data_IF_700633530349
#
_entry.id   IF_700633530349
#
_cell.length_a   1.000
_cell.length_b   1.000
_cell.length_c   1.000
_cell.angle_alpha   90.00
_cell.angle_beta   90.00
_cell.angle_gamma   90.00
#
_symmetry.space_group_name_H-M   'P 1'
#
loop_
_entity.id
_entity.type
_entity.pdbx_description
1 polymer ?
#
# COMPACT_ATOMS: atom_id res chain seq x y z
N UNK A 1 -20.24 24.89 10.21
CA UNK A 1 -19.53 24.02 9.68
C UNK A 1 -19.75 23.15 8.97
N UNK A 2 -19.09 23.67 7.56
CA UNK A 2 -19.68 23.20 6.11
C UNK A 2 -19.33 21.69 6.25
N UNK A 3 -20.50 20.70 6.06
CA UNK A 3 -20.07 19.23 5.40
C UNK A 3 -18.85 19.23 4.49
N UNK A 4 -18.12 19.07 4.88
CA UNK A 4 -16.91 18.09 3.40
C UNK A 4 -17.93 17.70 2.53
N UNK A 5 -18.16 17.55 1.59
CA UNK A 5 -18.45 16.45 0.42
C UNK A 5 -17.07 15.09 0.47
N UNK A 6 -17.60 14.25 1.03
CA UNK A 6 -17.33 13.02 0.08
C UNK A 6 -17.79 12.78 -0.67
N UNK A 7 -16.63 12.76 -1.32
CA UNK A 7 -16.68 12.31 -3.35
C UNK A 7 -16.52 11.09 -3.21
N UNK A 8 -17.19 10.32 -4.06
CA UNK A 8 -17.22 8.70 -4.25
C UNK A 8 -16.23 8.42 -4.75
N UNK A 9 -15.51 7.74 -4.69
CA UNK A 9 -14.45 6.94 -5.65
C UNK A 9 -15.38 6.54 -6.84
N UNK A 10 -15.14 6.62 -7.72
CA UNK A 10 -15.49 5.97 -9.28
C UNK A 10 -14.57 5.08 -9.58
N UNK A 11 -14.53 3.89 -8.56
CA UNK A 11 -13.66 2.55 -8.51
C UNK A 11 -13.77 2.37 -10.16
N UNK A 12 -14.94 2.04 -11.25
CA UNK A 12 -14.49 1.64 -12.42
C UNK A 12 -13.45 2.40 -13.50
N UNK A 13 -12.95 3.43 -12.97
CA UNK A 13 -12.27 4.67 -13.22
C UNK A 13 -10.97 3.91 -13.33
N UNK A 14 -10.25 3.04 -12.17
CA UNK A 14 -9.02 2.95 -11.41
C UNK A 14 -8.65 1.60 -12.16
N UNK A 15 -9.43 0.61 -12.09
CA UNK A 15 -8.84 -0.75 -12.38
C UNK A 15 -9.49 -0.82 -13.76
N UNK A 16 -8.94 -1.89 -14.77
CA UNK A 16 -9.60 -2.81 -15.49
C UNK A 16 -10.53 -3.32 -15.23
N UNK A 17 -11.48 -3.87 -15.95
CA UNK A 17 -12.69 -4.29 -16.13
C UNK A 17 -12.77 -5.92 -15.24
N UNK A 18 -11.38 -6.86 -15.45
CA UNK A 18 -11.17 -8.18 -15.58
C UNK A 18 -10.96 -7.94 -13.36
N UNK A 19 -10.05 -6.68 -13.34
CA UNK A 19 -9.47 -6.52 -11.93
C UNK A 19 -10.94 -5.99 -11.17
N UNK A 20 -11.75 -5.09 -11.70
CA UNK A 20 -13.14 -4.39 -10.98
C UNK A 20 -13.94 -5.83 -10.98
N UNK A 21 -14.12 -6.97 -11.70
CA UNK A 21 -15.31 -7.91 -11.59
C UNK A 21 -14.46 -8.71 -10.49
N UNK A 22 -13.17 -9.24 -10.64
CA UNK A 22 -12.67 -9.64 -9.42
C UNK A 22 -12.83 -8.90 -7.91
N UNK A 23 -12.76 -7.72 -7.71
CA UNK A 23 -12.94 -7.07 -6.56
C UNK A 23 -14.12 -7.15 -6.21
N UNK A 24 -15.46 -7.24 -7.20
CA UNK A 24 -16.64 -7.44 -6.76
C UNK A 24 -16.91 -8.34 -6.33
N UNK A 25 -16.63 -9.26 -7.13
CA UNK A 25 -17.02 -10.94 -6.55
C UNK A 25 -16.38 -11.32 -5.05
N UNK A 26 -15.34 -10.62 -4.68
CA UNK A 26 -14.54 -10.63 -3.36
C UNK A 26 -16.02 -9.68 -2.59
N UNK A 27 -15.83 -8.20 -2.83
CA UNK A 27 -16.69 -7.59 -2.39
C UNK A 27 -18.24 -7.93 -2.08
N UNK A 28 -19.05 -8.75 -3.08
CA UNK A 28 -20.34 -9.28 -2.97
C UNK A 28 -20.23 -10.37 -2.45
N UNK A 29 -19.36 -11.32 -2.19
CA UNK A 29 -19.16 -12.20 -1.61
C UNK A 29 -19.29 -12.68 0.03
N UNK A 30 -18.13 -11.63 0.49
CA UNK A 30 -17.75 -10.93 1.76
C UNK A 30 -18.37 -9.71 2.38
N UNK A 31 -19.58 -8.93 1.24
CA UNK A 31 -20.18 -7.87 1.83
C UNK A 31 -19.32 -6.64 2.54
N UNK A 32 -18.40 -6.68 1.83
CA UNK A 32 -17.04 -5.82 2.03
C UNK A 32 -17.71 -4.33 0.89
N UNK A 33 -17.40 -3.45 1.77
CA UNK A 33 -17.34 -1.99 0.96
C UNK A 33 -15.92 -2.06 0.50
N UNK A 34 -16.47 -1.60 -1.41
CA UNK A 34 -15.51 -2.03 -1.95
C UNK A 34 -14.35 -0.79 -1.90
N UNK A 35 -14.22 0.12 -1.36
CA UNK A 35 -13.26 1.09 -1.05
C UNK A 35 -12.25 0.69 0.12
N UNK A 36 -13.04 -0.20 0.86
CA UNK A 36 -12.56 -1.08 2.17
C UNK A 36 -11.39 -1.76 1.04
N UNK A 37 -12.04 -2.61 0.33
CA UNK A 37 -10.78 -3.56 0.01
C UNK A 37 -9.95 -2.98 -1.18
N UNK A 38 -10.48 -2.39 -1.82
CA UNK A 38 -9.24 -1.34 -2.47
C UNK A 38 -8.01 -0.58 -1.99
N UNK A 39 -8.41 0.24 -0.80
CA UNK A 39 -7.92 0.95 0.33
C UNK A 39 -6.51 0.02 0.86
N UNK A 40 -7.07 -1.46 1.51
CA UNK A 40 -6.16 -2.42 2.11
C UNK A 40 -5.66 -3.31 1.00
N UNK A 41 -5.75 -2.54 -0.43
CA UNK A 41 -5.06 -3.25 -1.17
C UNK A 41 -3.76 -3.18 -1.73
N UNK A 42 -4.14 -1.70 -1.61
CA UNK A 42 -2.74 -0.72 -1.85
C UNK A 42 -1.16 -0.72 -1.32
N UNK A 43 -1.42 -1.19 0.07
CA UNK A 43 -0.27 -1.66 0.87
C UNK A 43 0.32 -2.87 0.41
N UNK A 44 -0.75 -3.76 -0.04
CA UNK A 44 -0.39 -5.22 -0.47
C UNK A 44 0.47 -5.05 -1.96
N UNK A 45 -0.40 -4.34 -2.76
CA UNK A 45 0.32 -4.06 -3.93
C UNK A 45 1.80 -3.74 -3.73
N UNK A 46 2.15 -2.56 -2.88
CA UNK A 46 3.21 -1.64 -2.63
C UNK A 46 3.89 -2.29 -2.15
N UNK A 47 3.82 -3.26 -1.13
CA UNK A 47 4.97 -4.37 -1.02
C UNK A 47 4.93 -5.57 -2.33
N UNK A 48 4.07 -6.23 -2.90
CA UNK A 48 4.59 -7.29 -3.73
C UNK A 48 5.44 -6.17 -5.30
N UNK A 49 5.23 -5.05 -5.22
CA UNK A 49 6.19 -4.45 -6.16
C UNK A 49 7.53 -4.46 -5.84
N UNK A 50 7.97 -4.86 -4.55
CA UNK A 50 9.06 -5.40 -3.97
C UNK A 50 10.28 -4.09 -3.90
N UNK A 51 9.58 -2.85 -3.48
CA UNK A 51 10.79 -1.72 -4.11
C UNK A 51 10.92 -1.09 -5.25
N UNK A 52 10.39 -1.46 -5.59
CA UNK A 52 10.44 -1.14 -7.32
C UNK A 52 9.85 0.67 -7.27
N UNK A 53 10.28 1.82 -8.07
CA UNK A 53 10.37 2.96 -8.09
C UNK A 53 9.22 3.23 -8.65
N UNK A 54 8.60 4.97 -8.64
CA UNK A 54 7.62 5.34 -9.79
C UNK A 54 8.51 7.01 -9.72
N UNK A 55 8.69 6.80 -11.00
CA UNK A 55 9.96 8.05 -11.36
C UNK A 55 8.65 9.36 -11.83
N UNK A 56 8.27 10.34 -11.47
CA UNK A 56 7.31 11.30 -11.41
C UNK A 56 8.27 12.82 -11.99
N UNK A 57 8.03 13.63 -12.68
CA UNK A 57 8.85 14.63 -12.76
C UNK A 57 9.92 15.12 -12.04
N UNK A 58 9.86 14.48 -11.12
CA UNK A 58 10.72 14.69 -9.98
C UNK A 58 11.92 13.89 -10.02
N UNK A 59 13.16 14.65 -10.07
CA UNK A 59 14.06 14.24 -10.66
C UNK A 59 14.77 12.63 -9.87
N UNK A 60 14.48 12.33 -8.51
CA UNK A 60 14.51 11.11 -8.09
C UNK A 60 13.51 10.51 -7.87
N UNK A 61 13.71 8.89 -8.55
CA UNK A 61 12.39 8.45 -8.13
C UNK A 61 11.81 7.77 -6.47
N UNK A 62 10.70 7.55 -6.57
CA UNK A 62 9.63 6.82 -4.99
C UNK A 62 9.75 5.45 -4.95
N UNK A 63 9.98 4.66 -4.25
CA UNK A 63 9.42 3.70 -3.45
C UNK A 63 7.76 3.88 -3.58
N UNK A 64 7.26 2.23 -4.23
CA UNK A 64 5.42 2.32 -4.34
C UNK A 64 4.93 1.70 -2.56
N UNK A 65 5.06 2.74 -1.98
CA UNK A 65 4.62 2.53 -0.70
C UNK A 65 3.64 3.47 0.07
N UNK A 66 2.82 2.64 0.49
CA UNK A 66 1.85 3.24 0.93
C UNK A 66 1.60 2.67 3.01
N UNK A 67 0.46 4.10 3.21
CA UNK A 67 0.20 4.15 4.72
C UNK A 67 -1.19 4.09 4.42
N UNK A 68 -2.50 3.41 4.66
CA UNK A 68 -3.31 3.68 4.64
C UNK A 68 -4.58 2.86 5.46
N UNK A 69 -5.53 3.78 5.80
CA UNK A 69 -6.24 3.38 6.57
C UNK A 69 -7.98 3.31 6.56
N UNK A 70 -8.82 2.52 6.77
CA UNK A 70 -10.05 2.53 6.51
C UNK A 70 -10.85 2.97 7.76
N UNK A 71 -11.57 3.17 7.88
CA UNK A 71 -12.13 4.04 8.81
C UNK A 71 -13.96 3.93 8.68
N UNK A 72 -13.94 3.22 10.45
CA UNK A 72 -15.76 2.47 10.43
C UNK A 72 -15.83 2.51 11.73
N UNK A 73 -17.24 2.50 11.86
CA UNK A 73 -17.69 1.95 13.69
C UNK A 73 -17.41 0.25 13.52
N UNK A 74 -17.66 -0.48 14.84
CA UNK A 74 -17.73 -1.43 15.19
C UNK A 74 -18.76 -2.00 14.01
N UNK A 75 -18.81 -3.41 13.25
CA UNK A 75 -19.45 -4.16 13.01
C UNK A 75 -20.01 -3.65 11.15
N UNK A 76 -18.95 -3.05 10.60
CA UNK A 76 -19.00 -2.41 9.48
C UNK A 76 -17.91 -3.72 8.01
N UNK A 77 -17.64 -4.63 8.61
CA UNK A 77 -17.03 -5.65 8.03
C UNK A 77 -15.56 -4.96 7.81
N UNK A 78 -14.56 -4.37 9.04
CA UNK A 78 -13.76 -3.83 8.83
C UNK A 78 -12.46 -4.89 8.73
N UNK A 79 -12.50 -5.70 9.76
CA UNK A 79 -11.61 -7.23 9.84
C UNK A 79 -11.94 -7.73 8.94
N UNK A 80 -12.79 -8.50 8.35
CA UNK A 80 -13.15 -9.18 7.09
C UNK A 80 -12.01 -8.32 5.45
N UNK A 81 -12.19 -7.26 5.40
CA UNK A 81 -10.82 -6.47 4.35
C UNK A 81 -9.56 -6.67 5.13
N UNK A 82 -9.51 -6.34 6.15
CA UNK A 82 -7.66 -6.58 7.13
C UNK A 82 -7.63 -8.06 6.72
N UNK A 83 -8.46 -9.09 6.99
CA UNK A 83 -8.61 -10.66 6.99
C UNK A 83 -7.96 -10.72 5.48
N UNK A 84 -8.80 -10.27 4.69
CA UNK A 84 -8.52 -10.56 3.31
C UNK A 84 -7.28 -10.16 2.53
N UNK A 85 -6.64 -9.25 2.59
CA UNK A 85 -5.37 -8.83 2.54
C UNK A 85 -4.14 -9.33 3.61
N UNK A 86 -4.43 -10.33 4.53
CA UNK A 86 -3.67 -10.54 5.68
C UNK A 86 -3.49 -11.59 4.95
N UNK A 87 -4.21 -12.72 4.67
CA UNK A 87 -4.51 -13.95 4.21
C UNK A 87 -4.07 -14.22 2.78
N UNK A 88 -4.19 -13.31 1.82
CA UNK A 88 -3.83 -13.20 0.51
C UNK A 88 -1.91 -12.99 0.77
N UNK A 89 -1.75 -12.68 1.82
CA UNK A 89 0.04 -12.26 1.75
C UNK A 89 0.63 -13.11 2.05
N UNK A 90 0.18 -13.83 3.37
CA UNK A 90 0.34 -15.22 4.07
C UNK A 90 0.41 -16.20 2.81
N UNK A 91 -0.73 -16.49 2.22
CA UNK A 91 -0.95 -17.39 0.84
C UNK A 91 0.78 -17.24 -0.01
N UNK A 92 0.76 -16.25 -0.37
CA UNK A 92 2.06 -15.97 -0.79
C UNK A 92 3.06 -16.63 -0.34
N UNK A 93 3.21 -16.00 0.61
CA UNK A 93 4.61 -15.86 1.68
C UNK A 93 5.11 -17.22 1.38
N UNK A 94 3.92 -18.21 2.13
CA UNK A 94 4.11 -20.08 2.16
C UNK A 94 4.20 -20.51 0.89
N UNK A 95 3.90 -19.51 -0.13
CA UNK A 95 4.18 -20.21 -1.59
C UNK A 95 5.22 -20.08 -2.20
N UNK A 96 5.95 -19.33 -1.40
CA UNK A 96 7.47 -18.87 -2.29
C UNK A 96 8.54 -19.30 -1.41
N UNK A 97 7.84 -19.75 -0.01
CA UNK A 97 8.58 -21.21 0.30
C UNK A 97 9.56 -19.96 2.14
N UNK A 98 8.83 -18.88 2.36
CA UNK A 98 9.39 -17.81 3.34
C UNK A 98 8.75 -18.73 4.46
N UNK A 99 10.00 -18.62 5.46
CA UNK A 99 9.42 -19.78 6.57
C UNK A 99 8.78 -18.10 8.06
N UNK A 100 7.55 -18.56 8.62
CA UNK A 100 7.14 -17.96 9.50
C UNK A 100 8.53 -17.05 10.43
N UNK A 101 9.32 -17.57 10.58
CA UNK A 101 10.58 -16.40 10.89
C UNK A 101 11.29 -15.43 10.04
N UNK A 102 10.76 -15.72 8.78
CA UNK A 102 11.76 -14.86 7.87
C UNK A 102 10.38 -13.86 7.19
N UNK A 103 9.05 -14.08 7.62
CA UNK A 103 7.71 -13.27 7.13
C UNK A 103 8.03 -11.76 7.37
N UNK A 104 7.47 -10.99 6.12
CA UNK A 104 7.61 -9.75 6.13
C UNK A 104 6.77 -9.07 6.25
N UNK A 105 5.50 -9.40 7.19
CA UNK A 105 4.10 -9.28 7.70
C UNK A 105 5.21 -9.27 9.10
N UNK A 106 4.41 -7.91 9.45
CA UNK A 106 4.76 -7.56 11.05
C UNK A 106 3.68 -6.56 11.36
N UNK A 107 3.75 -6.46 12.69
CA UNK A 107 3.34 -5.79 14.06
C UNK A 107 3.65 -5.12 14.80
N UNK A 108 5.09 -4.91 14.85
CA UNK A 108 5.81 -4.31 15.76
C UNK A 108 5.54 -2.90 16.33
N UNK A 109 4.86 -2.94 17.39
CA UNK A 109 4.18 -2.11 17.96
C UNK A 109 5.74 -0.77 18.06
N UNK A 110 6.67 -0.92 18.21
CA UNK A 110 7.67 0.17 18.20
C UNK A 110 8.74 0.72 17.03
N UNK A 111 9.38 1.47 16.87
CA UNK A 111 10.16 1.92 15.87
C UNK A 111 11.45 1.07 16.21
N UNK A 112 12.06 1.15 17.06
CA UNK A 112 13.40 -0.12 17.08
C UNK A 112 12.85 -1.02 17.37
N UNK A 113 11.41 -1.82 17.08
CA UNK A 113 11.61 -3.49 16.74
C UNK A 113 11.12 -3.53 15.31
N UNK A 114 10.61 -2.26 14.71
CA UNK A 114 10.49 -2.72 13.33
C UNK A 114 11.70 -2.30 12.59
N UNK A 115 12.60 -1.18 13.06
CA UNK A 115 13.89 -1.32 12.04
C UNK A 115 14.77 -2.31 12.88
N UNK A 116 14.54 -3.34 13.43
CA UNK A 116 15.48 -3.82 13.94
C UNK A 116 14.86 -5.82 12.93
N UNK A 117 13.89 -5.73 12.77
CA UNK A 117 13.18 -6.52 11.94
C UNK A 117 13.12 -6.02 10.07
N UNK A 118 13.21 -4.63 10.02
CA UNK A 118 13.68 -4.88 8.61
C UNK A 118 14.91 -4.92 8.53
N UNK A 119 15.97 -4.30 9.13
CA UNK A 119 17.24 -4.91 9.52
C UNK A 119 17.80 -6.33 9.39
N UNK A 120 17.30 -7.21 10.16
CA UNK A 120 17.10 -8.60 10.01
C UNK A 120 16.74 -9.73 9.24
N UNK A 121 15.40 -9.21 9.02
CA UNK A 121 14.30 -10.22 8.31
C UNK A 121 14.64 -9.43 6.82
N UNK A 122 13.96 -8.85 6.73
CA UNK A 122 13.68 -8.11 4.95
C UNK A 122 13.48 -6.52 5.02
N UNK A 123 14.51 -5.85 4.47
CA UNK A 123 14.41 -4.54 4.39
C UNK A 123 12.77 -3.94 3.66
N UNK A 124 12.13 -5.11 3.41
CA UNK A 124 10.61 -4.78 3.18
C UNK A 124 9.65 -5.54 3.58
N UNK A 125 8.87 -4.64 4.36
CA UNK A 125 7.74 -5.12 5.05
C UNK A 125 6.25 -4.74 5.00
N UNK A 126 5.55 -5.17 5.47
CA UNK A 126 4.15 -4.70 5.67
C UNK A 126 3.34 -5.14 7.09
N UNK A 127 3.01 -3.83 7.55
CA UNK A 127 1.78 -4.08 8.62
C UNK A 127 0.76 -4.00 7.91
N UNK A 128 -0.16 -4.56 9.05
CA UNK A 128 -1.88 -5.28 8.50
C UNK A 128 -2.19 -4.89 10.29
N UNK A 129 -3.24 -3.99 10.44
CA UNK A 129 -3.37 -3.55 11.96
C UNK A 129 -4.95 -3.62 11.47
N UNK A 130 -5.80 -4.22 12.58
CA UNK A 130 -6.66 -4.46 12.67
C UNK A 130 -7.83 -3.34 13.28
N UNK A 131 -6.79 -2.74 14.31
CA UNK A 131 -7.26 -1.81 15.07
C UNK A 131 -5.72 -0.36 15.43
N UNK A 132 -6.15 0.29 14.32
CA UNK A 132 -4.86 1.72 13.89
C UNK A 132 -4.29 2.23 15.24
N UNK A 133 -5.11 2.16 16.52
CA UNK A 133 -5.35 3.28 17.59
C UNK A 133 -3.54 2.64 17.89
N UNK A 134 -3.64 1.22 17.96
CA UNK A 134 -2.46 0.33 18.85
C UNK A 134 -1.37 1.15 18.17
N UNK A 135 -0.94 0.93 16.89
CA UNK A 135 -0.22 1.80 15.93
C UNK A 135 -0.12 3.61 16.48
N UNK A 136 -1.20 4.00 16.27
CA UNK A 136 -0.98 5.69 16.33
C UNK A 136 -0.14 5.91 18.06
N UNK A 137 -1.19 5.06 19.05
CA UNK A 137 -0.79 5.23 20.34
C UNK A 137 1.05 4.83 20.86
N UNK A 138 1.45 4.39 19.91
CA UNK A 138 2.45 3.60 19.77
C UNK A 138 3.85 4.75 20.02
N UNK A 139 3.79 5.73 19.30
CA UNK A 139 4.30 6.49 19.20
C UNK A 139 5.08 7.77 19.97
N UNK A 140 5.87 7.31 21.06
CA UNK A 140 6.44 8.35 21.87
C UNK A 140 6.02 7.46 22.96
N UNK A 141 5.50 5.94 23.24
CA UNK A 141 5.22 5.67 24.46
C UNK A 141 5.97 5.12 25.58
N UNK A 142 7.66 5.13 25.15
CA UNK A 142 9.19 5.27 25.99
C UNK A 142 9.81 6.19 26.32
N UNK A 143 9.62 7.45 25.41
CA UNK A 143 10.22 8.96 25.68
C UNK A 143 9.46 9.82 26.42
N UNK A 144 10.04 10.27 27.88
CA UNK A 144 10.00 11.61 28.15
C UNK A 144 9.82 13.25 27.23
N UNK A 145 10.65 12.71 26.13
CA UNK A 145 10.66 13.86 25.36
C UNK A 145 9.75 13.90 23.51
N UNK A 146 8.62 13.05 23.88
CA UNK A 146 7.58 12.75 23.04
C UNK A 146 7.55 11.97 21.72
N UNK A 147 6.65 12.35 20.98
CA UNK A 147 6.15 11.07 19.54
C UNK A 147 7.04 11.81 18.39
N UNK A 148 7.73 13.06 18.11
CA UNK A 148 8.15 13.63 17.31
C UNK A 148 9.22 13.06 16.67
N UNK A 149 10.22 12.14 17.42
CA UNK A 149 11.38 11.62 16.37
C UNK A 149 10.80 10.25 16.16
N UNK A 150 9.77 9.47 16.57
CA UNK A 150 9.27 8.30 15.94
C UNK A 150 8.37 8.28 14.64
N UNK A 151 7.39 9.57 14.76
CA UNK A 151 6.66 9.80 13.48
C UNK A 151 7.90 10.27 12.70
N UNK A 152 8.89 11.24 12.83
CA UNK A 152 10.00 11.30 11.89
C UNK A 152 10.80 10.15 10.83
N UNK A 153 10.25 9.41 11.82
CA UNK A 153 11.13 8.05 10.98
C UNK A 153 10.05 7.30 10.25
N UNK A 154 8.99 7.08 10.42
CA UNK A 154 7.62 6.80 9.88
C UNK A 154 7.19 7.73 8.78
N UNK A 155 7.85 8.89 8.45
CA UNK A 155 7.94 9.93 7.45
C UNK A 155 8.76 9.71 6.71
N UNK A 156 10.20 9.43 6.89
CA UNK A 156 11.24 8.62 6.13
C UNK A 156 11.15 7.39 5.13
N UNK A 157 10.40 6.67 6.53
CA UNK A 157 9.92 5.04 5.72
C UNK A 157 9.09 5.66 4.05
N UNK A 158 7.87 6.32 4.91
CA UNK A 158 6.75 6.84 3.66
C UNK A 158 7.75 7.40 2.78
N UNK A 159 8.48 8.39 2.90
CA UNK A 159 9.62 9.08 1.31
C UNK A 159 10.52 7.96 0.96
N UNK A 160 10.87 6.89 1.60
CA UNK A 160 11.81 5.52 0.61
C UNK A 160 12.98 6.50 0.87
N UNK A 161 13.45 6.79 2.15
CA UNK A 161 15.00 6.97 2.25
C UNK A 161 15.87 5.94 1.63
N UNK A 162 16.99 6.80 1.04
CA UNK A 162 18.07 5.51 0.50
C UNK A 162 18.38 4.62 2.23
N UNK A 163 18.61 5.36 2.84
CA UNK A 163 19.04 5.02 4.41
C UNK A 163 18.55 5.24 5.47
N UNK A 164 18.10 4.54 6.34
CA UNK A 164 17.26 4.82 7.70
C UNK A 164 18.70 4.77 9.17
N UNK A 165 18.74 4.79 9.40
CA UNK A 165 19.71 4.85 11.27
C UNK A 165 19.41 5.40 11.83
N UNK A 166 19.34 4.66 13.01
CA UNK A 166 18.69 4.93 14.46
C UNK A 166 19.98 5.04 15.65
N UNK A 167 20.36 5.24 16.15
CA UNK A 167 21.38 4.66 17.62
C UNK A 167 20.58 4.28 18.22
N UNK A 168 21.10 3.45 19.28
CA UNK A 168 19.97 2.78 19.99
C UNK A 168 21.26 2.13 21.21
N UNK A 169 20.58 2.16 22.47
CA UNK A 169 21.58 1.17 23.33
C UNK A 169 22.51 0.16 23.23
N UNK A 170 21.76 -0.90 22.50
CA UNK A 170 22.95 -1.78 21.89
C UNK A 170 23.41 -1.87 20.50
N UNK A 171 23.39 -0.69 20.11
CA UNK A 171 24.37 -0.07 18.72
C UNK A 171 23.15 0.90 18.15
N UNK A 172 24.19 0.65 16.90
CA UNK A 172 23.51 1.44 15.63
C UNK A 172 22.67 0.24 14.86
N UNK A 173 21.41 1.23 14.44
CA UNK A 173 20.04 0.47 13.17
C UNK A 173 20.51 1.10 12.06
N UNK A 174 21.04 0.86 10.99
CA UNK A 174 20.95 0.96 9.70
C UNK A 174 20.17 0.13 8.89
N UNK A 175 18.94 0.89 7.83
CA UNK A 175 18.58 -0.16 7.07
C UNK A 175 18.64 0.79 5.83
N UNK A 176 18.96 0.08 4.58
CA UNK A 176 19.33 0.53 3.27
C UNK A 176 18.05 -0.03 2.45
N UNK A 177 17.81 0.68 1.99
CA UNK A 177 16.62 1.45 0.78
C UNK A 177 15.25 0.42 2.19
N UNK A 178 15.01 1.18 3.24
CA UNK A 178 13.60 0.19 3.85
C UNK A 178 12.43 1.11 2.63
N UNK A 179 11.71 -0.29 2.77
CA UNK A 179 10.13 -0.45 2.53
C UNK A 179 9.16 -0.85 3.00
N UNK A 180 8.48 0.17 3.85
CA UNK A 180 7.46 0.08 4.51
C UNK A 180 5.84 0.41 4.32
N UNK A 181 4.88 -0.57 4.41
CA UNK A 181 3.15 -0.77 3.89
C UNK A 181 2.69 -0.84 5.00
N UNK A 182 1.72 -0.25 5.43
CA UNK A 182 0.91 -0.31 6.24
C UNK A 182 -0.49 -0.13 5.66
N UNK A 183 -1.73 -1.30 6.31
CA UNK A 183 -2.88 -1.12 6.00
C UNK A 183 -3.22 -1.18 7.43
N UNK A 184 -3.65 -0.72 7.80
CA UNK A 184 -5.00 -0.34 8.74
C UNK A 184 -6.43 -0.44 9.00
N UNK A 185 -7.09 -0.76 9.89
CA UNK A 185 -8.55 -0.46 10.18
C UNK A 185 -8.62 0.27 11.47
N UNK A 186 -8.97 0.80 11.78
CA UNK A 186 -9.68 2.57 12.81
C UNK A 186 -10.97 2.48 12.51
N UNK A 187 -10.97 3.23 13.85
CA UNK A 187 -12.24 3.71 14.68
C UNK A 187 -12.29 5.56 14.00
N UNK A 188 -13.74 5.99 13.84
CA UNK A 188 -13.33 7.47 13.83
C UNK A 188 -12.15 8.23 14.64
N UNK A 189 -13.30 8.49 15.97
CA UNK A 189 -12.69 9.10 16.98
C UNK A 189 -11.04 8.75 17.02
N UNK A 190 -10.19 7.50 17.09
CA UNK A 190 -9.24 7.25 16.97
C UNK A 190 -8.26 8.75 15.76
N UNK A 191 -8.77 8.47 14.78
CA UNK A 191 -8.71 9.20 13.54
C UNK A 191 -8.58 10.46 13.82
N UNK A 192 -9.54 11.05 14.37
CA UNK A 192 -10.03 12.58 14.58
C UNK A 192 -9.34 13.23 15.33
N UNK A 193 -8.82 12.37 16.73
CA UNK A 193 -7.80 12.74 17.92
C UNK A 193 -6.80 12.78 16.97
N UNK A 194 -6.34 11.78 16.50
CA UNK A 194 -4.61 11.64 15.29
C UNK A 194 -4.67 12.49 13.94
N UNK A 195 -5.79 13.39 13.77
CA UNK A 195 -5.66 14.49 12.69
C UNK A 195 -5.46 15.87 13.51
N UNK A 196 -6.87 15.67 14.41
CA UNK A 196 -6.56 17.28 14.99
C UNK A 196 -5.54 17.96 16.02
N UNK A 197 -4.12 16.80 16.32
CA UNK A 197 -3.44 16.82 17.34
C UNK A 197 -2.03 17.43 15.93
N UNK A 198 -2.73 17.28 14.63
CA UNK A 198 -1.37 17.25 13.66
C UNK A 198 -0.85 18.69 13.32
N UNK A 199 -1.71 19.69 13.96
CA UNK A 199 -1.99 20.99 13.83
C UNK A 199 -0.13 21.60 13.98
N UNK A 200 0.46 21.24 15.18
CA UNK A 200 1.74 21.43 15.12
C UNK A 200 3.10 20.26 14.37
N UNK A 201 2.22 19.37 13.61
CA UNK A 201 2.68 18.27 13.53
C UNK A 201 3.61 17.65 12.15
N UNK A 202 4.52 16.63 12.14
CA UNK A 202 5.67 16.46 10.90
C UNK A 202 4.77 15.64 9.80
N UNK A 203 3.58 15.78 9.48
CA UNK A 203 2.74 15.29 8.75
C UNK A 203 2.37 13.94 8.84
N UNK A 204 2.92 13.16 9.16
CA UNK A 204 2.66 11.99 9.22
C UNK A 204 0.97 11.80 8.51
N UNK A 205 0.22 12.04 9.56
CA UNK A 205 -1.36 11.99 9.12
C UNK A 205 -1.45 12.18 7.42
N UNK A 206 -0.92 13.45 7.23
CA UNK A 206 -1.06 14.08 5.62
C UNK A 206 -0.22 12.34 4.77
N UNK A 207 0.06 11.86 5.33
CA UNK A 207 0.59 10.48 4.46
C UNK A 207 0.06 9.69 4.31
N UNK A 208 -1.33 9.03 5.50
CA UNK A 208 -2.11 7.98 5.33
C UNK A 208 -3.12 8.49 4.20
N UNK A 209 -3.11 6.98 2.85
CA UNK A 209 -4.77 7.63 2.67
C UNK A 209 -6.35 6.63 3.10
N UNK A 210 -6.88 7.85 3.62
CA UNK A 210 -8.24 7.32 4.33
C UNK A 210 -9.29 6.43 3.49
N UNK A 211 -10.08 5.59 3.69
CA UNK A 211 -11.08 5.18 3.32
C UNK A 211 -12.42 5.31 4.15
N UNK A 212 -13.28 6.03 4.30
CA UNK A 212 -14.92 6.21 5.09
C UNK A 212 -15.99 5.66 4.02
N UNK A 213 -16.32 4.84 3.93
CA UNK A 213 -17.28 4.65 2.81
C UNK A 213 -18.80 4.38 3.77
N UNK A 214 -19.47 4.87 2.89
CA UNK A 214 -20.87 3.86 3.93
C UNK A 214 -21.07 3.01 4.49
N UNK A 215 -21.67 2.93 5.72
CA UNK A 215 -21.38 1.73 6.04
C UNK A 215 -22.25 0.85 5.49
N UNK A 216 -21.70 -0.43 5.03
CA UNK A 216 -22.48 -1.34 4.85
C UNK A 216 -23.00 -2.72 6.36
N UNK A 217 -24.35 -2.59 6.51
CA UNK A 217 -24.79 -3.24 7.51
C UNK A 217 -25.10 -5.17 6.69
N UNK A 218 -23.57 -5.64 7.14
CA UNK A 218 -24.67 -6.72 6.92
C UNK A 218 -25.85 -7.48 6.60
N UNK A 219 -26.20 -8.10 6.12
CA UNK A 219 -28.12 -8.59 6.10
C UNK A 219 -28.26 -9.80 7.28
N UNK A 220 -27.38 -10.26 7.35
CA UNK A 220 -26.76 -11.46 8.24
C UNK A 220 -25.65 -11.74 9.18
N UNK A 221 -26.27 -11.71 10.41
CA UNK A 221 -25.32 -11.43 11.34
C UNK A 221 -23.96 -12.55 11.25
N UNK A 222 -24.06 -13.19 9.85
CA UNK A 222 -22.58 -13.98 9.66
C UNK A 222 -21.73 -13.37 9.10
N UNK A 223 -20.78 -13.31 10.04
CA UNK A 223 -19.32 -12.52 8.86
C UNK A 223 -19.04 -13.62 8.24
N UNK A 224 -19.52 -13.80 6.65
CA UNK A 224 -18.71 -15.06 6.15
C UNK A 224 -17.54 -14.86 5.35
N UNK A 225 -16.47 -15.90 6.17
CA UNK A 225 -15.33 -16.24 5.80
C UNK A 225 -15.11 -15.86 3.92
N UNK A 226 -14.27 -15.70 3.57
CA UNK A 226 -13.82 -15.81 2.09
C UNK A 226 -13.63 -16.84 1.56
N UNK A 227 -14.57 -17.62 0.54
CA UNK A 227 -13.85 -18.85 -0.05
C UNK A 227 -12.84 -18.92 -0.85
N UNK A 228 -11.75 -19.19 -0.72
CA UNK A 228 -10.59 -18.81 -1.82
C UNK A 228 -10.78 -19.71 -2.76
N UNK A 229 -11.65 -20.20 -3.44
CA UNK A 229 -11.30 -21.50 -4.50
C UNK A 229 -11.33 -20.72 -5.72
N UNK A 230 -11.72 -19.24 -6.62
CA UNK A 230 -11.68 -18.67 -7.16
C UNK A 230 -10.49 -17.59 -7.52
N UNK A 231 -9.95 -16.80 -9.38
CA UNK A 231 -9.09 -16.65 -9.03
C UNK A 231 -9.52 -15.44 -8.10
N UNK A 232 -8.32 -14.87 -7.20
CA UNK A 232 -8.56 -14.56 -5.89
C UNK A 232 -6.96 -13.05 -5.80
N UNK A 233 -7.15 -12.50 -4.77
CA UNK A 233 -6.13 -11.76 -4.85
C UNK A 233 -4.62 -12.17 -4.43
N UNK A 234 -4.49 -13.56 -3.63
CA UNK A 234 -3.47 -13.87 -3.63
C UNK A 234 -2.80 -14.06 -4.93
N UNK A 235 -3.83 -14.56 -6.28
CA UNK A 235 -2.84 -14.92 -7.47
C UNK A 235 -2.86 -13.10 -8.14
N UNK A 236 -3.41 -12.48 -8.30
CA UNK A 236 -3.33 -10.86 -8.57
C UNK A 236 -1.90 -10.72 -7.76
N UNK A 237 -1.89 -10.68 -6.76
CA UNK A 237 -0.85 -10.38 -6.04
C UNK A 237 0.75 -10.82 -6.00
N UNK A 238 0.43 -12.29 -6.44
CA UNK A 238 1.37 -13.46 -6.95
C UNK A 238 2.04 -12.98 -8.62
N UNK A 239 1.00 -12.40 -9.50
CA UNK A 239 1.64 -12.20 -10.21
C UNK A 239 2.53 -11.01 -10.47
N UNK A 240 2.16 -9.88 -10.00
CA UNK A 240 2.42 -8.31 -9.42
C UNK A 240 3.92 -8.74 -8.76
N UNK A 241 4.29 -10.13 -7.77
CA UNK A 241 5.26 -10.43 -6.87
C UNK A 241 6.12 -10.85 -8.09
N UNK A 242 6.14 -11.76 -9.25
CA UNK A 242 6.52 -12.28 -10.41
C UNK A 242 7.14 -11.23 -11.03
N UNK A 243 6.22 -10.12 -11.53
CA UNK A 243 7.00 -8.89 -12.60
C UNK A 243 7.76 -7.83 -11.76
N UNK A 244 7.99 -7.98 -10.61
CA UNK A 244 8.80 -7.18 -9.75
C UNK A 244 9.48 -7.92 -8.66
N UNK A 245 9.68 -8.81 -9.04
CA UNK A 245 11.29 -10.53 -9.09
C UNK A 245 12.20 -10.38 -9.53
N UNK A 246 12.99 -9.47 -9.88
CA UNK A 246 13.97 -9.73 -10.53
C UNK A 246 14.49 -10.75 -9.54
N UNK A 247 14.29 -12.00 -10.45
CA UNK A 247 15.00 -13.11 -10.45
C UNK A 247 16.52 -13.42 -10.29
N UNK A 248 17.39 -13.40 -9.39
CA UNK A 248 18.69 -13.61 -9.13
C UNK A 248 19.21 -14.64 -9.95
N UNK A 249 19.11 -14.69 -11.42
CA UNK A 249 19.20 -15.75 -12.45
C UNK A 249 20.60 -15.04 -12.97
N UNK A 250 21.94 -15.23 -12.12
CA UNK A 250 22.79 -15.48 -12.95
C UNK A 250 24.57 -15.31 -11.64
N UNK A 251 24.14 -15.56 -10.35
CA UNK A 251 25.66 -15.78 -9.54
C UNK A 251 26.39 -14.50 -9.74
N UNK A 252 26.19 -14.13 -10.18
CA UNK A 252 26.71 -12.22 -10.61
C UNK A 252 26.21 -11.43 -10.30
N UNK A 253 25.66 -11.18 -8.92
CA UNK A 253 25.99 -9.98 -7.96
C UNK A 253 27.27 -8.99 -8.50
N UNK A 254 27.15 -8.20 -9.19
CA UNK A 254 27.76 -6.43 -9.16
C UNK A 254 27.08 -6.17 -8.40
N UNK A 255 27.82 -5.77 -7.30
CA UNK A 255 27.45 -4.76 -6.07
C UNK A 255 26.79 -3.50 -6.26
N UNK A 256 26.55 -2.96 -7.14
CA UNK A 256 26.31 -1.32 -7.62
C UNK A 256 25.68 -1.33 -8.43
N UNK A 257 24.33 -1.92 -8.99
CA UNK A 257 23.19 -2.20 -9.62
C UNK A 257 22.14 -2.24 -8.84
N UNK A 258 21.25 -1.22 -8.43
CA UNK A 258 20.03 -1.38 -8.21
C UNK A 258 18.85 -1.68 -8.76
N UNK A 259 18.94 -3.00 -9.64
CA UNK A 259 17.53 -3.70 -10.17
C UNK A 259 16.24 -3.69 -9.91
N UNK A 260 16.26 -2.35 -9.33
CA UNK A 260 14.28 -1.60 -9.09
C UNK A 260 14.29 -1.55 -10.41
N UNK A 261 12.82 -1.91 -10.96
CA UNK A 261 12.48 -1.43 -11.58
C UNK A 261 11.07 -0.33 -11.85
N UNK A 262 11.96 0.84 -12.15
CA UNK A 262 11.23 2.37 -12.12
C UNK A 262 10.47 2.66 -13.61
N UNK A 263 9.32 2.41 -12.77
CA UNK A 263 8.12 2.99 -13.55
C UNK A 263 7.77 4.40 -14.37
N UNK A 264 7.96 4.68 -15.48
CA UNK A 264 7.99 6.25 -15.93
C UNK A 264 6.67 6.50 -16.39
N UNK A 265 6.48 7.51 -16.20
CA UNK A 265 4.90 8.23 -17.08
C UNK A 265 5.41 8.25 -18.75
N UNK A 266 4.45 8.42 -19.43
CA UNK A 266 4.85 9.10 -21.07
C UNK A 266 5.08 10.50 -20.50
N UNK A 267 5.22 11.08 -21.67
CA UNK A 267 5.46 12.71 -21.44
C UNK A 267 3.93 13.34 -21.69
N UNK A 268 2.70 12.53 -21.87
CA UNK A 268 1.43 12.99 -22.00
C UNK A 268 0.69 12.47 -20.91
N UNK A 269 1.05 11.23 -20.01
CA UNK A 269 0.29 11.28 -18.72
C UNK A 269 1.06 11.98 -17.81
N UNK A 270 2.23 12.26 -17.77
CA UNK A 270 2.53 13.69 -16.98
C UNK A 270 1.82 15.15 -17.23
N UNK A 271 1.21 15.38 -18.34
CA UNK A 271 0.93 16.52 -18.59
C UNK A 271 -0.48 16.28 -17.94
N UNK A 272 -1.51 15.10 -18.25
CA UNK A 272 -2.45 14.72 -17.49
C UNK A 272 -2.69 14.92 -16.28
N UNK A 273 -1.27 14.33 -15.54
CA UNK A 273 -1.84 14.55 -13.73
C UNK A 273 -1.06 15.64 -13.64
N UNK A 274 -0.14 16.21 -14.55
CA UNK A 274 0.40 18.14 -13.65
C UNK A 274 -1.02 19.24 -13.77
N UNK A 275 -1.68 18.75 -15.52
CA UNK A 275 -2.82 19.81 -15.21
C UNK A 275 -4.21 19.61 -14.43
N UNK A 276 -4.40 18.12 -13.66
CA UNK A 276 -5.22 17.62 -13.13
C UNK A 276 -5.12 18.69 -11.35
N UNK A 277 -3.70 18.20 -11.56
CA UNK A 277 -3.05 18.93 -10.30
C UNK A 277 -3.52 20.49 -10.11
N UNK A 278 -3.14 20.86 -11.04
CA UNK A 278 -3.18 22.29 -11.25
C UNK A 278 -4.52 22.82 -10.95
N UNK A 279 -5.19 22.41 -11.71
CA UNK A 279 -6.67 22.50 -11.88
C UNK A 279 -7.44 22.13 -10.23
N UNK A 280 -7.41 21.04 -9.81
CA UNK A 280 -7.56 20.67 -8.07
C UNK A 280 -6.65 21.93 -7.25
N UNK A 281 -5.60 22.33 -7.78
CA UNK A 281 -4.69 23.05 -6.60
C UNK A 281 -6.10 24.80 -6.67
N UNK A 282 -5.89 25.10 -7.74
CA UNK A 282 -7.09 26.19 -8.10
C UNK A 282 -8.87 26.39 -7.31
N UNK A 283 -8.84 24.73 -7.28
CA UNK A 283 -10.37 24.81 -6.85
C UNK A 283 -9.97 25.22 -5.31
N UNK A 284 -9.24 24.18 -4.95
CA UNK A 284 -9.02 24.08 -3.33
C UNK A 284 -8.44 26.10 -3.00
N UNK A 285 -7.63 27.15 -3.84
CA UNK A 285 -7.49 28.10 -3.37
C UNK A 285 -8.79 29.15 -3.36
N UNK A 286 -9.72 28.80 -4.29
CA UNK A 286 -11.20 29.09 -4.65
C UNK A 286 -11.93 29.12 -3.36
N UNK A 287 -12.54 27.55 -3.66
CA UNK A 287 -12.98 27.00 -2.04
C UNK A 287 -12.73 27.85 -0.63
N UNK A 288 -11.44 27.95 -0.17
CA UNK A 288 -11.16 27.95 0.82
C UNK A 288 -10.51 29.56 1.35
N UNK A 289 -10.53 30.43 -0.10
CA UNK A 289 -9.79 31.73 0.20
C UNK A 289 -8.81 31.44 0.73
N UNK A 290 -7.96 30.43 0.38
CA UNK A 290 -6.47 30.24 1.42
C UNK A 290 -5.42 30.97 -0.26
N UNK A 291 -4.84 32.09 0.32
CA UNK A 291 -3.92 33.28 -0.19
C UNK A 291 -2.63 32.04 -0.33
N UNK A 292 -2.76 31.34 0.77
CA UNK A 292 -1.23 31.01 2.00
C UNK A 292 -0.38 29.74 0.83
N UNK A 293 0.41 29.73 0.60
CA UNK A 293 1.19 28.19 0.15
C UNK A 293 0.77 27.03 0.36
N UNK A 294 -0.18 26.45 -0.24
CA UNK A 294 -0.65 25.04 -0.52
C UNK A 294 0.62 24.13 -0.76
N UNK A 295 1.95 24.31 -1.71
CA UNK A 295 2.82 23.85 -2.24
C UNK A 295 3.24 22.29 -0.91
N UNK A 296 3.04 22.62 0.08
CA UNK A 296 3.26 21.38 0.92
C UNK A 296 2.31 20.66 1.18
N UNK A 297 1.17 20.63 1.69
CA UNK A 297 -0.07 19.75 1.08
C UNK A 297 -0.12 19.24 -0.09
N UNK A 298 -0.23 20.06 -1.32
CA UNK A 298 0.03 19.99 -2.51
C UNK A 298 0.87 19.13 -2.97
N UNK A 299 2.11 18.89 -2.38
CA UNK A 299 3.41 18.72 -2.79
C UNK A 299 3.15 16.83 -2.40
N UNK A 300 2.63 16.42 -1.15
CA UNK A 300 2.34 15.70 -0.36
C UNK A 300 1.27 14.78 -1.18
N UNK A 301 0.59 15.67 -1.29
CA UNK A 301 -0.70 14.75 -2.75
C UNK A 301 0.10 14.21 -3.93
N UNK A 302 0.37 15.07 -4.48
CA UNK A 302 1.04 14.45 -5.79
C UNK A 302 1.69 13.77 -5.96
N UNK A 303 2.66 13.12 -4.88
CA UNK A 303 3.57 11.92 -4.13
C UNK A 303 2.43 10.89 -4.21
N UNK A 304 1.50 10.75 -3.35
CA UNK A 304 0.48 10.08 -3.22
C UNK A 304 -0.48 9.43 -4.65
N UNK A 305 -0.86 10.19 -5.23
CA UNK A 305 -1.41 10.19 -6.47
C UNK A 305 -0.37 9.55 -7.53
N UNK A 306 0.75 9.97 -7.49
CA UNK A 306 1.84 9.25 -7.96
C UNK A 306 2.41 7.88 -7.64
N UNK A 307 2.35 7.37 -6.24
CA UNK A 307 2.75 5.90 -5.93
C UNK A 307 1.16 5.23 -6.26
N UNK A 308 -0.07 5.86 -6.13
CA UNK A 308 -1.16 5.30 -6.70
C UNK A 308 -1.08 4.63 -7.78
N UNK A 309 -0.61 5.83 -9.43
CA UNK A 309 -0.42 5.58 -10.29
C UNK A 309 0.55 4.45 -11.12
N UNK A 310 1.79 4.49 -10.12
CA UNK A 310 2.49 2.89 -9.79
C UNK A 310 1.97 2.08 -9.61
N UNK A 311 1.43 1.93 -8.72
CA UNK A 311 0.66 0.52 -8.26
C UNK A 311 -0.40 0.37 -9.29
N UNK A 312 -1.17 1.14 -10.18
CA UNK A 312 -2.44 0.35 -10.59
C UNK A 312 -1.62 0.43 -11.96
N UNK A 313 -0.37 0.62 -12.25
CA UNK A 313 0.45 0.16 -13.85
C UNK A 313 1.27 -0.94 -13.00
N UNK A 314 1.47 -1.45 -11.92
CA UNK A 314 1.81 -2.77 -11.72
C UNK A 314 0.50 -3.77 -11.65
N UNK A 315 -0.54 -3.68 -11.26
CA UNK A 315 -1.66 -4.15 -11.12
C UNK A 315 -2.16 -4.29 -12.78
N UNK A 316 -2.06 -3.31 -13.77
CA UNK A 316 -2.54 -3.34 -15.41
C UNK A 316 -1.80 -4.33 -16.15
N UNK A 317 -0.53 -4.49 -15.68
CA UNK A 317 0.56 -5.11 -16.25
C UNK A 317 -0.13 -7.18 -15.72
N UNK A 318 -0.04 -6.75 -14.37
CA UNK A 318 -0.84 -8.36 -13.89
C UNK A 318 -2.43 -8.64 -15.05
N UNK A 319 -3.15 -7.80 -14.73
CA UNK A 319 -4.10 -8.01 -15.29
C UNK A 319 -4.09 -8.76 -16.50
N UNK A 320 -2.89 -8.18 -17.75
CA UNK A 320 -3.06 -8.54 -19.06
C UNK A 320 -2.41 -9.79 -19.52
N UNK A 321 -1.70 -10.47 -17.92
CA UNK A 321 -1.90 -11.96 -18.06
C UNK A 321 -2.43 -12.83 -17.22
N UNK A 322 -3.17 -12.03 -16.46
CA UNK A 322 -4.49 -12.48 -15.70
C UNK A 322 -4.99 -12.99 -16.21
N UNK A 323 -5.69 -12.10 -17.31
CA UNK A 323 -6.70 -12.66 -18.71
C UNK A 323 -5.93 -13.52 -19.78
N UNK A 324 -4.93 -13.88 -20.14
CA UNK A 324 -4.57 -15.35 -20.42
C UNK A 324 -4.52 -16.42 -19.51
N UNK A 325 -4.35 -16.56 -18.39
CA UNK A 325 -4.44 -16.94 -17.03
C UNK A 325 -5.56 -18.02 -17.38
N UNK A 326 -7.12 -16.98 -16.91
CA UNK A 326 -8.15 -17.69 -17.03
C UNK A 326 -9.01 -18.37 -18.08
N UNK A 327 -8.59 -18.40 -19.35
CA UNK A 327 -8.49 -18.85 -20.24
C UNK A 327 -8.06 -19.93 -20.91
N UNK A 328 -6.71 -20.23 -20.41
CA UNK A 328 -5.92 -21.66 -20.34
C UNK A 328 -6.51 -22.80 -19.55
N UNK A 329 -7.08 -23.77 -20.20
CA UNK A 329 -7.71 -24.72 -19.33
C UNK A 329 -6.55 -26.14 -19.01
N UNK A 330 -5.07 -25.79 -20.07
CA UNK A 330 -4.50 -26.70 -20.51
C UNK A 330 -3.37 -27.02 -19.03
N UNK A 331 -3.19 -26.19 -17.91
CA UNK A 331 -1.96 -26.21 -16.79
C UNK A 331 -2.96 -26.26 -15.30
N UNK A 332 -2.24 -27.26 -14.82
CA UNK A 332 -2.47 -28.03 -13.44
C UNK A 332 -2.34 -27.08 -12.13
N UNK A 333 -3.10 -26.33 -11.27
CA UNK A 333 -3.39 -25.65 -10.44
C UNK A 333 -2.74 -24.19 -11.22
N UNK A 334 -3.74 -22.85 -10.64
CA UNK A 334 -3.68 -21.57 -10.88
C UNK A 334 -1.59 -20.87 -10.62
N UNK A 335 -1.20 -21.80 -9.51
CA UNK A 335 0.05 -20.76 -9.27
C UNK A 335 1.51 -21.34 -10.89
N UNK A 336 1.30 -22.39 -11.13
CA UNK A 336 2.09 -23.28 -12.17
C UNK A 336 2.18 -22.52 -13.35
N UNK A 337 0.20 -21.78 -13.79
CA UNK A 337 -0.22 -21.49 -14.71
C UNK A 337 0.42 -20.08 -14.83
N UNK A 338 0.27 -18.95 -13.61
CA UNK A 338 1.20 -17.66 -13.18
C UNK A 338 2.47 -17.82 -13.75
N UNK A 339 3.24 -18.66 -13.30
CA UNK A 339 4.57 -18.86 -13.30
C UNK A 339 5.09 -19.26 -14.89
N UNK A 340 3.87 -20.24 -15.57
CA UNK A 340 4.10 -20.55 -16.88
C UNK A 340 4.34 -19.50 -17.77
N UNK A 341 3.19 -18.93 -17.31
CA UNK A 341 3.30 -17.36 -18.55
C UNK A 341 4.03 -16.28 -18.52
N UNK A 342 3.89 -16.13 -17.21
CA UNK A 342 5.22 -15.06 -16.93
C UNK A 342 6.70 -15.45 -17.23
N UNK A 343 7.16 -16.67 -17.25
CA UNK A 343 8.32 -17.16 -18.14
C UNK A 343 8.02 -17.12 -19.74
N UNK A 344 6.88 -16.98 -19.70
CA UNK A 344 6.89 -16.84 -21.50
C UNK A 344 7.36 -15.19 -21.86
N UNK A 345 6.30 -14.61 -21.34
CA UNK A 345 6.73 -12.76 -20.95
C UNK A 345 8.01 -12.57 -21.05
N UNK A 346 8.66 -13.36 -20.22
CA UNK A 346 10.11 -13.26 -19.91
C UNK A 346 10.74 -13.18 -21.15
N UNK A 347 10.14 -13.90 -21.98
CA UNK A 347 10.97 -14.77 -23.44
C UNK A 347 10.79 -13.44 -24.73
N UNK A 348 9.65 -12.54 -24.23
CA UNK A 348 9.05 -11.43 -25.49
C UNK A 348 9.59 -10.48 -25.29
#
# INVERSE_FOLDING_TARGET
MQKAALYPMDVPAIFDTNICVLIDNICSSSQLPREYLITMLLPAIGHFVNGSQIRTNTRTPTNISFFTAIIGYPSVNKSSATEAILNAVLVIEKHLGIKTEESRINCSATVESLLTELKNTCPRLIQVWDEAVTLLQSFGLYKQGGAAYDRSIMCTLYNSSVVVKRQTKSGNITVENPVLNIAAAAHPADIFSSVSNESDDDGLMARFLFSAPEPCIPLSGEIRSLNIDEPSLNHLLYIIHCFNSTEQNDGRRNDDEDQRIIYSYSADAQKVINDAFDECTLQIREAYGIDQDLGSILGKAKVQVSKIAGALHAVSLAAAVFDQLINDDSLPGYYDKSKAVFDLLKRV
#
